data_IF_123466987835
#
_entry.id   IF_123466987835
#
_cell.length_a   1.000
_cell.length_b   1.000
_cell.length_c   1.000
_cell.angle_alpha   90.00
_cell.angle_beta   90.00
_cell.angle_gamma   90.00
#
_symmetry.space_group_name_H-M   'P 1'
#
loop_
_entity.id
_entity.type
_entity.pdbx_description
1 polymer ?
#
# COMPACT_ATOMS: atom_id res chain seq x y z
N UNK A 1 -73.65 100.86 -35.82
CA UNK A 1 -72.88 99.85 -35.74
C UNK A 1 -73.19 99.05 -34.99
N UNK A 2 -72.51 98.05 -35.39
CA UNK A 2 -73.06 96.41 -34.59
C UNK A 2 -74.35 96.22 -34.01
N UNK A 3 -74.50 95.22 -34.36
CA UNK A 3 -75.52 93.70 -33.39
C UNK A 3 -75.83 92.54 -34.04
N UNK A 4 -75.12 91.33 -33.31
CA UNK A 4 -76.36 90.08 -33.32
C UNK A 4 -76.38 89.39 -34.56
N UNK A 5 -75.64 88.08 -34.68
CA UNK A 5 -76.43 86.42 -34.29
C UNK A 5 -75.22 85.35 -34.32
N UNK A 6 -75.54 84.49 -33.22
CA UNK A 6 -76.71 83.07 -33.39
C UNK A 6 -76.29 82.16 -34.30
N UNK A 7 -75.41 81.67 -33.12
CA UNK A 7 -75.71 79.60 -33.41
C UNK A 7 -75.65 79.16 -34.74
N UNK A 8 -75.04 77.86 -35.10
CA UNK A 8 -75.50 76.29 -34.97
C UNK A 8 -74.41 75.65 -34.95
N UNK A 9 -74.80 73.99 -34.34
CA UNK A 9 -74.27 73.18 -34.51
C UNK A 9 -72.93 72.41 -34.79
N UNK A 10 -72.78 71.42 -33.96
CA UNK A 10 -72.42 69.93 -34.29
C UNK A 10 -72.46 69.15 -33.24
N UNK A 11 -73.15 68.55 -32.95
CA UNK A 11 -73.00 67.29 -31.71
C UNK A 11 -72.33 66.01 -32.05
N UNK A 12 -71.23 65.48 -31.73
CA UNK A 12 -70.99 64.25 -31.91
C UNK A 12 -71.14 63.67 -30.29
N UNK A 13 -71.82 62.42 -30.27
CA UNK A 13 -72.55 61.57 -29.35
C UNK A 13 -71.63 60.54 -29.53
N UNK A 14 -70.11 60.30 -28.81
CA UNK A 14 -69.79 59.10 -28.68
C UNK A 14 -70.39 58.35 -27.82
N UNK A 15 -70.73 57.15 -28.18
CA UNK A 15 -71.39 55.81 -27.44
C UNK A 15 -70.39 55.15 -26.33
N UNK A 16 -70.45 55.71 -25.13
CA UNK A 16 -69.73 54.84 -24.14
C UNK A 16 -70.19 53.38 -24.49
N UNK A 17 -69.39 52.64 -25.33
CA UNK A 17 -69.62 50.80 -24.96
C UNK A 17 -69.79 50.69 -23.12
N UNK A 18 -70.48 50.17 -22.71
CA UNK A 18 -70.32 49.32 -21.42
C UNK A 18 -69.71 48.48 -21.19
N UNK A 19 -68.03 48.47 -20.78
CA UNK A 19 -67.27 47.65 -20.20
C UNK A 19 -67.59 46.86 -19.10
N UNK A 20 -68.53 46.19 -19.38
CA UNK A 20 -68.42 45.26 -18.42
C UNK A 20 -67.80 44.46 -17.89
N UNK A 21 -67.05 44.65 -16.69
CA UNK A 21 -66.05 43.35 -16.47
C UNK A 21 -66.48 42.32 -16.26
N UNK A 22 -66.64 41.62 -16.79
CA UNK A 22 -66.83 40.10 -16.61
C UNK A 22 -66.17 39.43 -15.84
N UNK A 23 -67.16 38.69 -14.66
CA UNK A 23 -66.41 38.12 -13.26
C UNK A 23 -65.58 36.84 -13.24
N UNK A 24 -64.07 37.29 -13.37
CA UNK A 24 -63.35 36.10 -13.22
C UNK A 24 -62.98 35.66 -12.24
N UNK A 25 -64.33 35.91 -11.25
CA UNK A 25 -63.74 35.73 -9.53
C UNK A 25 -63.90 34.77 -9.01
N UNK A 26 -64.98 33.74 -10.29
CA UNK A 26 -65.19 32.36 -10.13
C UNK A 26 -63.78 31.62 -10.16
N UNK A 27 -63.29 31.73 -11.43
CA UNK A 27 -62.00 30.81 -11.70
C UNK A 27 -61.17 31.48 -10.93
N UNK A 28 -60.60 32.92 -10.44
CA UNK A 28 -59.60 32.86 -9.07
C UNK A 28 -59.76 32.00 -7.85
N UNK A 29 -60.75 31.50 -7.59
CA UNK A 29 -61.38 30.87 -5.98
C UNK A 29 -61.12 29.47 -6.27
N UNK A 30 -60.94 28.74 -7.89
CA UNK A 30 -60.84 27.47 -8.46
C UNK A 30 -59.00 27.03 -8.01
N UNK A 31 -58.68 28.50 -8.81
CA UNK A 31 -57.37 28.28 -9.09
C UNK A 31 -56.33 28.13 -7.23
N UNK A 32 -56.73 29.10 -6.52
CA UNK A 32 -56.21 29.12 -5.21
C UNK A 32 -56.06 27.75 -4.68
N UNK A 33 -57.57 27.70 -4.65
CA UNK A 33 -58.07 25.95 -3.84
C UNK A 33 -57.10 24.87 -4.43
N UNK A 34 -56.42 24.41 -5.76
CA UNK A 34 -55.76 24.08 -6.16
C UNK A 34 -54.20 24.18 -5.79
N UNK A 35 -53.94 25.61 -6.12
CA UNK A 35 -52.16 26.10 -5.43
C UNK A 35 -52.39 25.77 -4.11
N UNK A 36 -53.34 25.87 -2.58
CA UNK A 36 -53.21 25.38 -1.85
C UNK A 36 -52.83 24.04 -1.74
N UNK A 37 -53.61 23.38 -2.33
CA UNK A 37 -53.49 21.94 -2.39
C UNK A 37 -52.33 21.09 -2.87
N UNK A 38 -51.43 22.00 -3.77
CA UNK A 38 -50.55 21.66 -4.04
C UNK A 38 -48.87 21.92 -3.43
N UNK A 39 -49.30 23.37 -2.79
CA UNK A 39 -48.34 23.44 -1.38
C UNK A 39 -48.47 23.13 -0.36
N UNK A 40 -49.95 22.56 0.71
CA UNK A 40 -50.05 21.27 1.42
C UNK A 40 -49.54 19.87 1.07
N UNK A 41 -49.69 19.32 -0.33
CA UNK A 41 -48.99 18.10 -0.63
C UNK A 41 -47.68 18.42 -0.93
N UNK A 42 -46.99 19.71 -1.53
CA UNK A 42 -45.50 19.91 -1.18
C UNK A 42 -44.82 19.31 0.27
N UNK A 43 -45.58 20.62 0.88
CA UNK A 43 -45.19 20.78 2.26
C UNK A 43 -45.19 18.86 2.78
N UNK A 44 -46.05 18.47 2.75
CA UNK A 44 -46.29 17.01 3.55
C UNK A 44 -45.16 16.13 2.71
N UNK A 45 -44.99 16.74 1.55
CA UNK A 45 -43.67 16.01 0.84
C UNK A 45 -42.26 16.15 1.63
N UNK A 46 -42.42 16.62 1.76
CA UNK A 46 -41.22 17.98 2.12
C UNK A 46 -40.97 17.59 3.96
N UNK A 47 -41.76 17.07 4.59
CA UNK A 47 -41.81 16.55 5.55
C UNK A 47 -41.69 15.53 5.96
N UNK A 48 -42.32 14.60 4.86
CA UNK A 48 -42.14 12.98 4.92
C UNK A 48 -40.50 12.94 4.60
N UNK A 49 -39.91 13.44 3.37
CA UNK A 49 -38.80 13.14 3.12
C UNK A 49 -37.77 13.87 3.89
N UNK A 50 -37.60 14.56 5.48
CA UNK A 50 -37.22 14.68 6.27
C UNK A 50 -36.84 13.70 7.16
N UNK A 51 -38.27 13.52 7.69
CA UNK A 51 -38.08 12.30 8.71
C UNK A 51 -37.54 10.76 7.70
N UNK A 52 -38.05 10.59 6.64
CA UNK A 52 -37.08 9.48 5.84
C UNK A 52 -35.83 9.73 6.05
N UNK A 53 -35.09 10.96 6.07
CA UNK A 53 -33.35 11.03 6.15
C UNK A 53 -33.06 10.91 7.31
N UNK A 54 -34.04 11.07 8.58
CA UNK A 54 -33.34 11.23 9.76
C UNK A 54 -33.44 9.59 10.20
N UNK A 55 -34.44 8.80 9.12
CA UNK A 55 -34.16 7.21 10.03
C UNK A 55 -32.84 6.55 9.28
N UNK A 56 -31.85 7.44 8.25
CA UNK A 56 -30.71 6.26 7.52
C UNK A 56 -29.72 6.74 8.12
N UNK A 57 -29.23 7.45 9.15
CA UNK A 57 -28.25 7.67 10.24
C UNK A 57 -28.01 6.39 10.61
N UNK A 58 -26.53 6.20 10.48
CA UNK A 58 -25.31 4.71 10.74
C UNK A 58 -25.68 4.93 12.31
N UNK A 59 -26.03 4.02 12.69
CA UNK A 59 -26.11 3.56 14.39
C UNK A 59 -25.06 2.94 14.58
N UNK A 60 -24.59 1.45 14.32
CA UNK A 60 -23.83 0.51 14.51
C UNK A 60 -22.74 0.59 13.41
N UNK A 61 -21.57 0.32 13.79
CA UNK A 61 -20.08 -0.08 13.40
C UNK A 61 -19.95 -1.61 13.72
N UNK A 62 -19.78 -2.39 13.55
CA UNK A 62 -18.61 -3.77 13.63
C UNK A 62 -17.65 -4.06 13.31
N UNK A 63 -16.57 -4.09 13.45
CA UNK A 63 -15.03 -3.93 13.07
C UNK A 63 -14.29 -5.65 13.42
N UNK A 64 -13.66 -5.76 12.56
CA UNK A 64 -13.02 -7.40 12.66
C UNK A 64 -12.23 -7.33 11.71
N UNK A 65 -10.77 -8.58 12.24
CA UNK A 65 -9.64 -9.16 11.10
C UNK A 65 -8.08 -8.00 11.32
N UNK A 66 -8.71 -7.05 12.91
CA UNK A 66 -7.12 -6.42 13.38
C UNK A 66 -6.61 -7.32 14.29
N UNK A 67 -5.67 -7.56 13.47
CA UNK A 67 -4.47 -8.34 14.55
C UNK A 67 -3.40 -7.28 15.47
N UNK A 68 -3.18 -6.54 14.37
CA UNK A 68 -2.11 -5.45 14.88
C UNK A 68 -3.18 -4.21 15.20
N UNK A 69 -3.83 -3.99 15.22
CA UNK A 69 -4.66 -2.67 15.07
C UNK A 69 -6.04 -3.24 15.56
N UNK A 70 -6.43 -2.50 16.91
CA UNK A 70 -7.98 -2.21 17.50
C UNK A 70 -8.86 -1.85 16.72
N UNK A 71 -10.01 -2.13 17.04
CA UNK A 71 -11.05 -1.90 16.36
C UNK A 71 -11.39 -0.14 16.67
N UNK A 72 -10.93 0.39 17.84
CA UNK A 72 -11.36 1.39 17.67
C UNK A 72 -10.03 2.28 17.00
N UNK A 73 -8.65 1.89 16.68
CA UNK A 73 -8.21 2.56 16.06
C UNK A 73 -8.60 2.52 14.64
N UNK A 74 -9.28 1.56 13.91
CA UNK A 74 -9.53 1.22 12.63
C UNK A 74 -10.83 2.14 12.47
N UNK A 75 -11.57 2.60 13.68
CA UNK A 75 -12.83 3.05 13.79
C UNK A 75 -12.59 4.38 13.49
N UNK A 76 -11.42 4.90 14.42
CA UNK A 76 -11.05 6.15 14.60
C UNK A 76 -10.40 6.60 13.18
N UNK A 77 -9.51 5.88 12.68
CA UNK A 77 -9.27 5.56 10.93
C UNK A 77 -9.93 5.95 9.70
N UNK A 78 -11.20 5.50 10.14
CA UNK A 78 -12.20 5.27 9.26
C UNK A 78 -13.03 6.80 9.29
N UNK A 79 -13.17 7.81 10.17
CA UNK A 79 -13.82 8.58 10.30
C UNK A 79 -15.07 9.05 10.50
N UNK A 80 -15.88 7.86 10.60
CA UNK A 80 -17.00 7.71 10.90
C UNK A 80 -17.82 8.32 12.10
N UNK A 81 -18.74 8.83 12.04
CA UNK A 81 -19.55 9.49 13.00
C UNK A 81 -21.13 8.68 13.01
N UNK A 82 -21.40 7.84 13.52
CA UNK A 82 -22.37 7.11 13.94
C UNK A 82 -23.76 8.29 14.59
N UNK A 83 -24.35 8.36 14.48
CA UNK A 83 -25.52 9.10 14.42
C UNK A 83 -25.93 10.61 13.55
N UNK A 84 -24.59 11.05 12.98
CA UNK A 84 -24.76 12.04 11.92
C UNK A 84 -24.02 11.70 10.90
N UNK A 85 -23.79 10.30 10.43
CA UNK A 85 -23.35 10.28 8.63
C UNK A 85 -24.25 9.96 8.51
N UNK A 86 -25.00 9.93 7.12
CA UNK A 86 -25.93 9.30 6.61
C UNK A 86 -25.96 8.15 5.78
N UNK A 87 -26.22 6.84 6.09
CA UNK A 87 -25.80 5.78 5.18
C UNK A 87 -25.94 5.68 4.20
N UNK A 88 -26.77 6.53 3.30
CA UNK A 88 -26.81 6.77 1.46
C UNK A 88 -25.84 7.47 1.16
N UNK A 89 -25.07 8.52 1.94
CA UNK A 89 -23.95 9.58 1.95
C UNK A 89 -22.81 8.65 1.99
N UNK A 90 -22.48 7.80 2.56
CA UNK A 90 -21.24 6.86 2.48
C UNK A 90 -20.41 6.33 1.81
N UNK A 91 -19.79 6.73 1.01
CA UNK A 91 -19.27 6.18 0.01
C UNK A 91 -18.18 5.25 0.36
N UNK A 92 -18.50 3.79 -0.30
CA UNK A 92 -17.41 2.73 0.58
C UNK A 92 -16.38 2.50 -0.01
N UNK A 93 -15.69 3.11 -1.37
CA UNK A 93 -14.68 3.58 -1.97
C UNK A 93 -13.73 4.56 -1.09
N UNK A 94 -14.51 5.88 -0.71
CA UNK A 94 -13.37 6.82 -0.42
C UNK A 94 -13.17 6.05 1.21
N UNK A 95 -13.82 5.53 1.55
CA UNK A 95 -13.94 4.95 3.47
C UNK A 95 -12.80 3.93 3.22
N UNK A 96 -13.05 2.76 2.44
CA UNK A 96 -11.53 2.12 1.97
C UNK A 96 -10.12 2.79 1.91
N UNK A 97 -10.48 3.71 1.16
CA UNK A 97 -9.07 4.74 0.78
C UNK A 97 -8.79 5.09 1.94
N UNK A 98 -9.75 5.85 3.05
CA UNK A 98 -9.36 6.61 3.99
C UNK A 98 -8.00 5.88 5.08
N UNK A 99 -8.87 4.53 5.31
CA UNK A 99 -8.58 3.99 6.22
C UNK A 99 -7.22 2.99 5.85
N UNK A 100 -7.27 2.75 4.37
CA UNK A 100 -5.95 2.35 3.98
C UNK A 100 -4.77 3.50 4.15
N UNK A 101 -5.41 5.09 4.03
CA UNK A 101 -4.09 5.41 3.74
C UNK A 101 -3.52 6.28 5.32
N UNK A 102 -4.17 5.79 5.98
CA UNK A 102 -4.47 6.35 8.11
C UNK A 102 -3.86 5.33 8.48
N UNK A 103 -3.95 3.67 8.02
CA UNK A 103 -3.34 2.57 8.64
C UNK A 103 -2.15 1.95 7.75
N UNK A 104 -1.07 1.69 7.96
CA UNK A 104 -0.17 1.36 6.89
C UNK A 104 -0.03 -0.50 6.48
N UNK A 105 -0.51 -0.62 8.19
CA UNK A 105 -0.52 -2.68 7.89
C UNK A 105 -1.81 -2.70 7.04
N UNK A 106 -2.53 -1.72 7.04
CA UNK A 106 -3.69 -2.65 6.41
C UNK A 106 -3.87 -2.88 4.57
N UNK A 107 -3.78 -4.14 4.31
CA UNK A 107 -3.94 -4.56 3.19
C UNK A 107 -5.23 -4.25 2.46
N UNK A 108 -6.19 -5.00 2.88
CA UNK A 108 -7.30 -5.52 2.24
C UNK A 108 -8.91 -4.70 3.52
N UNK A 109 -9.72 -3.99 3.09
CA UNK A 109 -10.79 -4.04 3.40
C UNK A 109 -11.78 -4.41 2.80
N UNK A 110 -12.59 -4.44 3.20
CA UNK A 110 -13.79 -5.27 3.01
C UNK A 110 -14.92 -4.34 3.37
N UNK A 111 -15.85 -3.38 3.37
CA UNK A 111 -16.99 -3.00 4.06
C UNK A 111 -18.35 -3.60 2.92
N UNK A 112 -19.26 -4.31 4.38
CA UNK A 112 -20.96 -4.96 3.95
C UNK A 112 -21.50 -3.60 4.79
N UNK A 113 -22.54 -3.00 3.49
CA UNK A 113 -23.17 -1.98 4.08
C UNK A 113 -24.91 -2.39 4.16
N UNK A 114 -25.42 -2.42 5.08
CA UNK A 114 -26.48 -2.58 5.59
C UNK A 114 -27.64 -1.33 5.82
N UNK A 115 -28.27 -0.72 4.93
CA UNK A 115 -29.04 0.08 5.06
C UNK A 115 -29.85 0.26 5.71
N UNK A 116 -30.67 -0.55 6.12
CA UNK A 116 -31.71 -0.71 6.91
C UNK A 116 -31.85 -0.98 8.16
N UNK A 117 -30.55 -1.79 7.82
CA UNK A 117 -30.15 -2.59 9.42
C UNK A 117 -29.37 -1.05 10.32
N UNK A 118 -29.26 0.34 9.49
CA UNK A 118 -28.42 0.87 10.01
C UNK A 118 -26.51 0.69 10.30
N UNK A 119 -26.15 -0.17 9.51
CA UNK A 119 -25.40 -0.72 10.28
C UNK A 119 -23.68 -1.26 8.68
N UNK A 120 -22.75 -0.87 9.76
CA UNK A 120 -21.49 -0.68 8.45
C UNK A 120 -20.82 -2.32 9.33
N UNK A 121 -20.72 -3.26 8.82
CA UNK A 121 -19.14 -4.38 8.77
C UNK A 121 -18.50 -4.11 8.44
N UNK A 122 -17.10 -3.79 9.01
CA UNK A 122 -15.67 -3.26 8.58
C UNK A 122 -14.81 -4.84 8.65
N UNK A 123 -14.48 -5.85 7.51
CA UNK A 123 -13.43 -6.39 7.70
C UNK A 123 -12.32 -5.81 7.43
N UNK A 124 -11.11 -5.79 8.07
CA UNK A 124 -9.99 -5.38 7.70
C UNK A 124 -8.53 -6.70 7.35
N UNK A 125 -8.07 -6.75 6.40
CA UNK A 125 -7.00 -8.06 6.67
C UNK A 125 -5.41 -7.34 6.29
N UNK A 126 -4.91 -7.41 7.37
CA UNK A 126 -3.55 -6.61 7.75
C UNK A 126 -2.14 -7.62 6.59
N UNK A 127 -1.22 -6.60 6.60
CA UNK A 127 -0.20 -7.07 6.00
C UNK A 127 0.96 -7.46 7.30
N UNK A 128 1.61 -8.75 6.45
CA UNK A 128 2.39 -8.93 7.51
C UNK A 128 4.40 -8.59 6.96
N UNK A 129 4.70 -8.29 7.79
CA UNK A 129 6.25 -7.87 7.63
C UNK A 129 7.19 -9.03 6.76
N UNK A 130 7.48 -8.75 5.85
CA UNK A 130 8.14 -9.45 4.77
C UNK A 130 10.10 -9.09 5.15
N UNK A 131 10.53 -8.53 4.81
CA UNK A 131 11.80 -8.06 4.57
C UNK A 131 11.93 -6.40 5.64
N UNK A 132 13.45 -6.27 5.83
CA UNK A 132 13.86 -5.03 5.79
C UNK A 132 14.53 -4.52 4.35
N UNK A 133 14.72 -3.51 4.33
CA UNK A 133 15.33 -2.98 3.15
C UNK A 133 16.20 -1.97 3.25
N UNK A 134 17.32 -1.48 3.29
CA UNK A 134 18.47 -0.74 3.23
C UNK A 134 18.70 -0.36 1.60
N UNK A 135 19.81 0.70 1.41
CA UNK A 135 20.06 1.09 0.11
C UNK A 135 21.63 0.82 0.74
N UNK A 136 22.23 0.57 -0.39
CA UNK A 136 23.44 0.96 -0.52
C UNK A 136 24.39 1.90 0.16
N UNK A 137 24.09 3.18 -0.13
CA UNK A 137 24.23 4.14 -0.05
C UNK A 137 24.92 4.33 1.54
N UNK A 138 25.92 4.51 1.81
CA UNK A 138 26.65 5.20 3.18
C UNK A 138 25.97 6.13 3.71
N UNK A 139 25.41 7.07 3.54
CA UNK A 139 24.81 8.80 3.59
C UNK A 139 23.61 8.35 4.10
N UNK A 140 22.59 6.96 3.94
CA UNK A 140 21.32 7.28 4.57
C UNK A 140 21.03 5.69 5.41
N UNK A 141 21.86 5.67 6.32
CA UNK A 141 21.19 4.19 6.98
C UNK A 141 19.85 4.58 8.11
N UNK A 142 19.05 4.49 6.67
CA UNK A 142 17.07 4.49 6.54
C UNK A 142 16.89 2.89 6.23
N UNK A 143 16.44 2.60 7.40
CA UNK A 143 15.77 0.46 7.72
C UNK A 143 14.42 0.73 7.21
N UNK A 144 14.15 0.52 5.92
CA UNK A 144 12.53 0.28 5.68
C UNK A 144 11.82 -1.11 6.20
N UNK A 145 11.06 -1.07 6.99
CA UNK A 145 10.33 -2.36 6.66
C UNK A 145 9.11 -2.20 5.73
N UNK A 146 8.95 -3.25 4.95
CA UNK A 146 7.96 -3.66 3.81
C UNK A 146 7.74 -5.29 3.82
N UNK A 147 6.07 -5.20 3.11
CA UNK A 147 6.01 -6.74 3.07
C UNK A 147 5.87 -6.92 1.72
N UNK A 148 5.35 -8.53 1.92
CA UNK A 148 6.37 -8.91 0.02
C UNK A 148 5.56 -8.43 -0.89
N UNK A 149 5.01 -7.46 -0.83
CA UNK A 149 4.35 -6.61 -2.08
C UNK A 149 5.56 -5.65 -2.59
N UNK A 150 6.20 -5.65 -1.37
CA UNK A 150 6.94 -3.59 -1.18
C UNK A 150 6.32 -2.34 -0.47
N UNK A 151 5.51 -2.95 0.10
CA UNK A 151 4.37 -1.76 0.59
C UNK A 151 5.32 -1.19 1.83
N UNK A 152 5.75 -0.04 2.07
CA UNK A 152 6.18 0.64 3.05
C UNK A 152 5.13 0.70 4.33
N UNK A 153 5.96 -0.30 5.40
CA UNK A 153 5.05 -0.67 7.02
C UNK A 153 5.41 0.50 7.72
N UNK A 154 7.33 0.66 7.99
CA UNK A 154 7.54 1.48 8.86
C UNK A 154 9.08 1.98 8.66
N UNK A 155 9.88 2.58 9.43
CA UNK A 155 10.91 3.15 9.29
C UNK A 155 11.72 3.00 10.35
N UNK A 156 12.89 2.57 10.54
CA UNK A 156 13.85 2.81 11.46
C UNK A 156 15.09 3.53 10.77
N UNK A 157 15.51 4.64 11.97
CA UNK A 157 16.68 5.49 11.56
C UNK A 157 18.18 4.83 12.32
N UNK A 158 17.78 3.89 12.79
CA UNK A 158 19.59 3.43 13.38
C UNK A 158 19.05 1.57 13.69
N UNK A 159 19.79 0.87 13.38
CA UNK A 159 20.16 -0.37 13.73
C UNK A 159 19.64 -0.92 15.07
N UNK A 160 20.17 0.47 16.45
CA UNK A 160 18.56 -0.13 17.55
C UNK A 160 17.04 -0.59 17.12
N UNK A 161 16.79 0.72 16.41
CA UNK A 161 15.19 0.35 15.62
C UNK A 161 15.05 -0.90 14.91
N UNK A 162 15.94 -1.61 13.82
CA UNK A 162 15.96 -2.92 13.36
C UNK A 162 15.64 -3.92 14.71
N UNK A 163 17.42 -3.64 15.46
CA UNK A 163 16.84 -4.76 16.94
C UNK A 163 15.68 -4.81 17.34
N UNK A 164 14.76 -3.89 17.35
CA UNK A 164 13.37 -3.18 18.11
C UNK A 164 12.60 -3.91 17.42
N UNK A 165 12.68 -3.95 15.77
CA UNK A 165 11.75 -4.27 15.33
C UNK A 165 12.03 -5.73 15.57
N UNK A 166 13.12 -6.41 15.12
CA UNK A 166 12.89 -8.27 15.79
C UNK A 166 12.87 -8.44 16.70
N UNK A 167 12.61 -7.63 18.05
CA UNK A 167 12.40 -8.14 19.59
C UNK A 167 10.79 -8.08 19.53
N UNK A 168 10.04 -7.04 19.30
CA UNK A 168 8.74 -6.78 18.68
C UNK A 168 8.27 -7.95 17.90
N UNK A 169 8.28 -8.49 17.33
CA UNK A 169 8.19 -9.47 16.62
C UNK A 169 8.06 -11.12 16.71
N UNK A 170 9.39 -11.26 17.88
CA UNK A 170 9.13 -12.24 19.22
C UNK A 170 8.32 -12.11 20.05
N UNK A 171 8.11 -11.03 20.25
CA UNK A 171 7.07 -10.77 21.41
C UNK A 171 5.53 -11.23 20.91
N UNK A 172 5.15 -10.36 19.78
CA UNK A 172 4.04 -10.60 19.26
C UNK A 172 3.60 -11.90 18.46
N UNK A 173 4.46 -13.08 18.65
CA UNK A 173 4.18 -14.55 18.67
C UNK A 173 4.23 -15.08 17.31
N UNK A 174 4.52 -14.04 15.88
CA UNK A 174 4.63 -14.91 14.35
C UNK A 174 5.77 -16.05 14.58
N UNK A 175 5.29 -16.74 14.23
CA UNK A 175 5.24 -18.14 13.66
C UNK A 175 6.93 -18.30 13.87
N UNK A 176 7.96 -19.01 13.84
CA UNK A 176 9.24 -19.48 13.46
C UNK A 176 10.00 -19.38 11.76
N UNK A 177 8.51 -19.18 11.19
CA UNK A 177 8.47 -19.51 9.53
C UNK A 177 8.56 -18.29 8.85
N UNK A 178 8.34 -17.24 9.37
CA UNK A 178 8.37 -16.06 8.71
C UNK A 178 9.21 -15.41 9.26
N UNK A 179 10.62 -15.31 8.98
CA UNK A 179 11.85 -15.13 8.57
C UNK A 179 11.59 -13.56 8.31
N UNK A 180 11.70 -12.13 9.01
CA UNK A 180 12.07 -11.06 8.31
C UNK A 180 13.37 -11.12 7.14
N UNK A 181 13.10 -10.66 6.05
CA UNK A 181 14.67 -11.09 5.54
C UNK A 181 15.30 -9.59 5.17
N UNK A 182 16.65 -9.83 5.36
CA UNK A 182 17.44 -8.17 5.38
C UNK A 182 17.83 -8.32 3.65
N UNK A 183 17.73 -7.15 2.94
CA UNK A 183 17.93 -6.82 1.81
C UNK A 183 18.96 -5.73 1.55
N UNK A 184 19.59 -5.18 0.94
CA UNK A 184 20.41 -4.59 0.46
C UNK A 184 19.84 -4.10 -1.07
N UNK A 185 19.87 -3.32 -1.32
CA UNK A 185 19.43 -2.80 -3.19
C UNK A 185 20.43 -1.77 -3.33
N UNK A 186 20.98 -2.07 -4.67
CA UNK A 186 21.41 -1.52 -5.34
C UNK A 186 21.39 0.25 -5.18
N UNK A 187 22.26 1.24 -5.50
CA UNK A 187 22.48 2.29 -5.22
C UNK A 187 21.82 2.56 -6.93
N UNK A 188 20.75 3.50 -6.86
CA UNK A 188 20.49 3.93 -8.42
C UNK A 188 20.57 5.52 -7.99
N UNK A 189 21.20 5.92 -8.92
CA UNK A 189 22.28 7.42 -8.91
C UNK A 189 21.63 8.41 -9.13
N UNK A 190 21.34 9.71 -8.52
CA UNK A 190 20.39 10.68 -8.24
C UNK A 190 19.43 10.80 -8.14
N UNK A 191 18.98 10.20 -6.75
CA UNK A 191 17.70 10.58 -5.87
C UNK A 191 17.95 11.81 -4.90
N UNK A 192 17.40 13.22 -5.89
CA UNK A 192 16.78 13.89 -4.82
C UNK A 192 16.77 13.91 -3.48
N UNK A 193 17.64 14.69 -2.63
CA UNK A 193 17.49 14.47 -1.08
C UNK A 193 16.62 14.71 -0.39
N UNK A 194 15.69 15.47 -1.32
CA UNK A 194 13.89 15.73 -0.89
C UNK A 194 13.14 15.05 -1.58
N UNK A 195 13.66 13.49 -2.30
CA UNK A 195 12.71 12.54 -2.66
C UNK A 195 13.04 11.47 -1.81
N UNK A 196 13.65 11.87 -0.77
CA UNK A 196 13.96 10.38 0.44
C UNK A 196 13.22 10.15 1.08
N UNK A 197 11.88 10.32 1.54
CA UNK A 197 11.23 9.97 2.44
C UNK A 197 10.44 9.60 1.92
N UNK A 198 10.39 8.46 1.18
CA UNK A 198 9.14 7.31 1.00
C UNK A 198 7.75 7.82 2.29
N UNK A 199 6.69 7.40 1.96
CA UNK A 199 5.18 7.37 2.41
C UNK A 199 4.94 6.31 3.13
N UNK A 200 5.09 5.94 4.26
CA UNK A 200 3.93 5.14 5.27
C UNK A 200 3.24 4.78 4.51
N UNK A 201 2.94 3.12 4.31
CA UNK A 201 1.40 2.84 3.28
C UNK A 201 1.85 2.95 1.89
N UNK A 202 2.34 3.01 1.31
CA UNK A 202 2.76 3.76 -0.20
C UNK A 202 4.24 2.63 -0.36
N UNK A 203 3.70 1.53 -1.81
CA UNK A 203 5.03 0.77 -2.62
C UNK A 203 6.08 1.71 -2.55
N UNK A 204 7.33 0.98 -2.28
CA UNK A 204 8.41 1.64 -2.60
C UNK A 204 8.89 1.79 -3.82
N UNK A 205 9.24 2.76 -4.59
CA UNK A 205 9.89 3.66 -5.54
C UNK A 205 9.98 2.13 -6.85
N UNK A 206 9.36 2.38 -8.11
CA UNK A 206 9.52 1.56 -8.93
C UNK A 206 10.97 0.72 -9.29
N UNK A 207 12.01 1.28 -9.09
CA UNK A 207 13.57 1.05 -9.04
C UNK A 207 13.96 0.36 -8.12
N UNK A 208 13.45 0.86 -6.54
CA UNK A 208 13.75 0.17 -5.60
C UNK A 208 13.18 -1.44 -5.77
N UNK A 209 11.95 -1.46 -6.17
CA UNK A 209 10.86 -2.63 -6.33
C UNK A 209 11.81 -3.72 -7.00
N UNK A 210 12.07 -3.24 -8.31
CA UNK A 210 12.76 -4.29 -9.24
C UNK A 210 14.14 -4.98 -8.29
N UNK A 211 15.02 -4.23 -7.47
CA UNK A 211 15.35 -4.95 -6.94
C UNK A 211 14.83 -6.25 -5.76
N UNK A 212 14.00 -5.20 -5.24
CA UNK A 212 13.29 -6.12 -3.90
C UNK A 212 12.67 -7.28 -4.39
N UNK A 213 12.28 -7.17 -6.06
CA UNK A 213 11.43 -8.61 -6.13
C UNK A 213 12.22 -9.44 -6.66
N UNK A 214 13.40 -9.11 -7.04
CA UNK A 214 14.74 -9.76 -7.48
C UNK A 214 15.43 -10.42 -6.35
N UNK A 215 15.34 -9.85 -5.01
CA UNK A 215 15.77 -10.39 -3.55
C UNK A 215 14.33 -11.50 -3.15
N UNK A 216 13.10 -11.50 -3.87
CA UNK A 216 11.86 -12.35 -3.35
C UNK A 216 12.30 -13.34 -4.20
N UNK A 217 12.56 -13.34 -5.32
CA UNK A 217 12.60 -14.24 -5.86
C UNK A 217 13.92 -15.52 -5.58
N UNK A 218 14.97 -14.70 -5.40
CA UNK A 218 16.00 -15.62 -5.05
C UNK A 218 15.58 -16.25 -3.35
N UNK A 219 14.82 -15.32 -2.73
CA UNK A 219 14.23 -16.25 -1.22
C UNK A 219 13.40 -17.41 -1.66
N UNK A 220 12.10 -16.87 -2.64
CA UNK A 220 11.87 -18.37 -3.24
C UNK A 220 12.10 -19.74 -3.66
N UNK A 221 13.22 -19.04 -4.55
CA UNK A 221 13.84 -20.21 -5.32
C UNK A 221 14.88 -20.96 -4.24
N UNK A 222 15.24 -20.54 -3.17
CA UNK A 222 15.87 -21.06 -2.11
C UNK A 222 14.85 -21.75 -1.04
N UNK A 223 13.54 -21.44 -0.84
CA UNK A 223 13.00 -21.75 -0.39
C UNK A 223 12.49 -23.43 -1.16
N UNK A 224 12.39 -22.98 -2.10
CA UNK A 224 12.02 -24.51 -3.18
C UNK A 224 13.24 -25.21 -3.43
N UNK A 225 14.31 -24.87 -3.92
CA UNK A 225 15.85 -25.50 -4.18
C UNK A 225 16.38 -25.76 -2.99
N UNK A 226 16.94 -24.95 -2.32
CA UNK A 226 17.87 -24.72 -0.92
C UNK A 226 17.21 -24.76 0.06
N UNK A 227 16.39 -25.45 0.78
CA UNK A 227 16.13 -24.61 2.19
C UNK A 227 16.99 -24.38 2.99
N UNK A 228 17.87 -25.52 3.25
CA UNK A 228 18.57 -25.46 4.20
C UNK A 228 20.35 -24.19 4.24
N UNK A 229 19.62 -23.44 2.81
CA UNK A 229 20.48 -21.88 2.96
C UNK A 229 19.71 -20.95 3.76
N UNK A 230 18.27 -21.37 4.13
CA UNK A 230 17.60 -19.97 4.34
C UNK A 230 17.91 -19.68 6.07
N UNK A 231 18.50 -21.03 7.19
CA UNK A 231 19.25 -20.98 8.21
C UNK A 231 20.31 -20.46 8.66
N UNK A 232 20.94 -20.37 7.31
CA UNK A 232 22.61 -18.99 7.48
C UNK A 232 22.38 -18.15 6.83
N UNK A 233 21.22 -17.87 5.37
CA UNK A 233 20.97 -16.71 4.92
C UNK A 233 20.67 -15.28 6.12
N UNK A 234 21.75 -14.53 6.23
CA UNK A 234 21.59 -13.06 6.73
C UNK A 234 21.20 -12.20 6.14
N UNK A 235 21.81 -11.68 5.20
CA UNK A 235 21.68 -10.80 4.04
C UNK A 235 21.72 -11.04 2.65
N UNK A 236 20.53 -10.77 1.74
CA UNK A 236 20.47 -10.55 0.08
C UNK A 236 21.02 -9.01 -0.17
N UNK A 237 21.98 -9.12 -1.13
CA UNK A 237 22.33 -7.93 -2.05
C UNK A 237 22.29 -8.20 -3.32
N UNK A 238 21.89 -6.52 -3.25
CA UNK A 238 22.10 -6.87 -5.24
C UNK A 238 22.83 -5.84 -5.67
N UNK A 239 23.50 -6.03 -7.15
CA UNK A 239 24.78 -5.09 -7.62
C UNK A 239 24.01 -4.73 -8.83
N UNK A 240 23.55 -3.23 -9.02
CA UNK A 240 23.38 -3.15 -10.67
C UNK A 240 25.01 -3.01 -11.28
N UNK A 241 25.27 -3.73 -12.24
CA UNK A 241 26.57 -3.57 -13.05
C UNK A 241 26.52 -2.59 -13.31
N UNK A 242 27.94 -1.91 -13.85
CA UNK A 242 28.16 -0.88 -15.21
C UNK A 242 27.76 -1.88 -16.63
N UNK A 243 27.90 -0.66 -17.44
CA UNK A 243 27.08 -1.75 -18.74
C UNK A 243 28.13 -2.59 -19.48
N UNK A 244 29.27 -2.66 -18.83
CA UNK A 244 30.30 -3.59 -19.35
C UNK A 244 30.84 -4.23 -19.44
N UNK A 245 30.10 -5.38 -17.80
CA UNK A 245 30.31 -6.46 -18.23
C UNK A 245 29.04 -7.65 -16.91
N UNK A 246 28.11 -8.64 -17.59
CA UNK A 246 27.13 -8.96 -17.00
C UNK A 246 26.69 -8.64 -15.94
N UNK A 247 25.67 -8.34 -16.35
CA UNK A 247 23.93 -8.64 -15.99
C UNK A 247 23.89 -7.73 -14.32
N UNK A 248 22.46 -7.72 -13.83
CA UNK A 248 22.49 -7.61 -12.49
C UNK A 248 22.94 -9.07 -11.75
N UNK A 249 23.56 -9.09 -10.65
CA UNK A 249 23.78 -9.34 -9.88
C UNK A 249 23.31 -9.96 -8.22
N UNK A 250 23.60 -10.79 -7.82
CA UNK A 250 22.75 -11.23 -6.56
C UNK A 250 24.02 -11.56 -5.55
N UNK A 251 24.01 -11.12 -4.19
CA UNK A 251 25.48 -11.50 -3.15
C UNK A 251 24.11 -11.70 -1.95
N UNK A 252 25.06 -13.50 -1.89
CA UNK A 252 24.07 -13.80 -0.57
C UNK A 252 25.30 -14.16 0.91
N UNK A 253 25.18 -13.39 2.09
CA UNK A 253 25.47 -13.14 3.02
C UNK A 253 24.98 -14.32 3.65
N UNK A 254 26.14 -15.74 3.77
CA UNK A 254 25.58 -16.55 4.76
C UNK A 254 26.42 -17.13 6.10
N UNK A 255 26.38 -17.28 7.27
CA UNK A 255 26.73 -17.94 8.29
C UNK A 255 27.73 -19.22 7.93
N UNK A 256 28.81 -18.87 8.28
CA UNK A 256 29.94 -19.92 8.62
C UNK A 256 30.38 -20.28 6.27
N UNK A 257 29.83 -19.41 5.75
CA UNK A 257 30.32 -19.44 4.12
C UNK A 257 30.77 -17.88 3.88
N UNK A 258 31.73 -18.53 2.76
CA UNK A 258 32.03 -17.44 1.90
C UNK A 258 31.00 -17.17 1.13
N UNK A 259 31.20 -15.67 0.49
CA UNK A 259 30.17 -14.57 0.11
C UNK A 259 29.99 -15.80 -1.16
N UNK A 260 28.06 -15.44 -1.50
CA UNK A 260 28.10 -16.10 -2.72
C UNK A 260 27.65 -15.14 -3.87
N UNK A 261 28.20 -15.08 -5.10
CA UNK A 261 28.10 -13.89 -6.10
C UNK A 261 27.28 -15.44 -7.25
N UNK A 262 25.52 -14.57 -7.20
CA UNK A 262 24.75 -15.21 -8.39
C UNK A 262 24.52 -14.17 -9.58
N UNK A 263 24.17 -14.69 -10.65
CA UNK A 263 23.65 -13.94 -11.62
C UNK A 263 22.14 -13.52 -11.80
N UNK A 264 21.69 -12.51 -11.90
CA UNK A 264 20.20 -12.49 -11.70
C UNK A 264 19.47 -13.33 -13.06
N UNK A 265 20.29 -13.32 -13.78
CA UNK A 265 19.53 -14.12 -15.09
C UNK A 265 20.00 -15.56 -14.78
N UNK A 266 20.56 -16.08 -14.05
CA UNK A 266 20.81 -17.12 -13.89
C UNK A 266 20.81 -17.88 -12.34
N UNK A 267 20.23 -17.19 -11.46
CA UNK A 267 19.58 -17.30 -10.48
C UNK A 267 19.20 -19.21 -9.91
N UNK A 268 18.74 -19.62 -10.72
CA UNK A 268 18.14 -20.84 -10.31
C UNK A 268 19.36 -21.98 -10.76
N UNK A 269 20.12 -21.45 -11.40
CA UNK A 269 21.22 -22.74 -12.18
C UNK A 269 22.91 -22.14 -10.79
N UNK A 270 22.75 -20.89 -11.09
CA UNK A 270 24.23 -20.77 -9.57
C UNK A 270 23.01 -21.40 -8.36
N UNK A 271 22.41 -21.59 -7.75
CA UNK A 271 21.76 -22.35 -6.35
C UNK A 271 21.34 -23.36 -6.67
N UNK A 272 22.02 -24.10 -7.98
CA UNK A 272 21.57 -25.49 -8.25
C UNK A 272 23.69 -25.76 -7.84
N UNK A 273 24.41 -25.32 -8.56
CA UNK A 273 25.68 -25.46 -8.09
C UNK A 273 26.35 -25.17 -6.83
N UNK A 274 25.52 -24.13 -6.10
CA UNK A 274 25.89 -23.36 -4.59
C UNK A 274 25.63 -25.05 -3.74
N UNK A 275 24.42 -25.27 -3.95
CA UNK A 275 23.84 -26.94 -3.83
C UNK A 275 24.74 -28.39 -4.22
N UNK A 276 25.23 -27.77 -5.39
CA UNK A 276 26.52 -29.42 -5.11
C UNK A 276 27.59 -29.05 -4.45
N UNK A 277 28.21 -27.95 -4.76
CA UNK A 277 29.38 -27.31 -3.36
C UNK A 277 29.01 -27.33 -2.03
N UNK A 278 28.06 -27.15 -1.65
CA UNK A 278 27.43 -27.75 0.18
C UNK A 278 27.67 -28.92 0.30
N UNK A 279 26.80 -30.07 -0.64
CA UNK A 279 27.37 -31.01 -0.36
C UNK A 279 28.61 -32.24 -0.93
N UNK A 280 29.50 -31.34 -1.68
CA UNK A 280 30.82 -32.08 -1.70
C UNK A 280 31.86 -31.47 -0.44
N UNK A 281 31.55 -30.37 0.40
CA UNK A 281 32.19 -30.28 1.38
C UNK A 281 31.11 -30.32 2.63
N UNK A 282 30.08 -31.04 2.68
CA UNK A 282 29.37 -31.98 3.62
C UNK A 282 30.26 -33.23 3.76
N UNK A 283 30.39 -33.81 2.45
CA UNK A 283 31.02 -35.42 1.97
C UNK A 283 32.69 -35.60 2.36
N UNK A 284 33.23 -34.06 2.46
CA UNK A 284 34.67 -34.22 3.17
C UNK A 284 34.73 -34.32 4.45
N UNK A 285 33.66 -34.01 4.70
CA UNK A 285 33.10 -33.82 6.38
C UNK A 285 33.96 -35.42 7.62
N UNK A 286 34.30 -36.29 6.71
CA UNK A 286 35.51 -37.53 7.47
C UNK A 286 36.86 -37.19 7.57
N UNK A 287 37.30 -36.01 6.97
CA UNK A 287 38.96 -35.51 8.04
C UNK A 287 38.79 -33.88 8.47
N UNK A 288 37.66 -33.64 9.62
CA UNK A 288 37.80 -32.51 10.63
C UNK A 288 38.42 -32.69 11.91
N UNK A 289 39.93 -32.37 11.91
CA UNK A 289 40.46 -32.42 13.01
C UNK A 289 40.36 -31.12 13.68
N UNK A 290 39.62 -31.07 15.28
CA UNK A 290 39.99 -30.44 16.10
C UNK A 290 41.28 -29.38 16.60
N UNK A 291 41.68 -28.52 15.81
CA UNK A 291 42.39 -27.63 16.72
C UNK A 291 41.86 -26.31 16.15
N UNK A 292 42.46 -25.40 17.56
CA UNK A 292 41.41 -23.88 17.26
C UNK A 292 42.72 -22.80 16.70
N UNK A 293 42.04 -22.73 15.49
CA UNK A 293 42.66 -21.42 14.92
C UNK A 293 41.88 -21.18 13.44
N UNK A 294 41.48 -20.63 13.20
CA UNK A 294 40.29 -20.01 12.08
C UNK A 294 40.00 -21.17 11.12
N UNK A 295 39.15 -21.53 11.59
CA UNK A 295 38.30 -22.88 10.57
C UNK A 295 38.53 -22.39 8.70
N UNK A 296 39.96 -22.87 8.36
CA UNK A 296 39.46 -22.62 7.14
C UNK A 296 38.46 -23.94 6.52
N UNK A 297 37.44 -23.87 5.55
CA UNK A 297 37.07 -24.82 4.77
C UNK A 297 38.40 -25.52 3.90
N UNK A 298 38.05 -26.82 3.62
CA UNK A 298 39.02 -27.69 2.83
C UNK A 298 38.25 -28.00 1.73
N UNK A 299 38.98 -28.03 0.35
CA UNK A 299 38.39 -29.15 -0.80
C UNK A 299 39.62 -29.59 -1.12
N UNK A 300 39.45 -30.63 -0.70
CA UNK A 300 40.93 -31.71 -0.66
C UNK A 300 42.08 -31.65 0.39
N UNK A 301 43.46 -31.26 -0.19
CA UNK A 301 44.22 -30.85 0.45
C UNK A 301 44.55 -29.57 0.71
N UNK A 302 43.88 -28.53 0.20
CA UNK A 302 43.39 -27.29 -0.22
C UNK A 302 42.72 -26.22 0.72
N UNK A 303 43.79 -25.73 1.83
CA UNK A 303 42.62 -24.88 2.59
C UNK A 303 42.13 -23.78 1.45
N UNK A 304 40.49 -23.51 1.73
CA UNK A 304 39.88 -22.80 1.17
C UNK A 304 40.04 -21.21 1.78
N UNK A 305 41.08 -20.41 1.11
CA UNK A 305 41.65 -18.83 1.55
C UNK A 305 40.85 -18.13 1.03
N UNK A 306 39.75 -18.20 -0.15
CA UNK A 306 38.94 -17.19 -0.82
C UNK A 306 37.50 -16.59 -0.09
N UNK A 307 37.70 -15.10 -0.37
CA UNK A 307 36.61 -14.85 0.83
C UNK A 307 35.08 -14.53 0.22
N UNK A 308 35.02 -14.57 -1.57
CA UNK A 308 33.73 -15.56 -2.29
C UNK A 308 33.96 -16.29 -3.21
N UNK A 309 33.08 -16.89 -3.35
CA UNK A 309 32.25 -18.20 -4.43
C UNK A 309 31.20 -17.10 -5.50
N UNK A 310 31.97 -17.62 -6.83
CA UNK A 310 31.04 -16.98 -7.99
C UNK A 310 30.50 -17.98 -8.44
N UNK A 311 28.90 -17.79 -9.13
CA UNK A 311 28.48 -18.81 -10.03
C UNK A 311 27.63 -17.97 -10.80
N UNK A 312 28.03 -16.69 -10.96
CA UNK A 312 27.33 -15.65 -12.34
C UNK A 312 27.35 -16.38 -13.71
N UNK A 313 27.97 -17.42 -13.57
CA UNK A 313 28.71 -18.17 -15.26
C UNK A 313 28.40 -19.66 -15.05
N UNK A 314 27.21 -19.61 -16.38
CA UNK A 314 26.71 -21.32 -16.56
C UNK A 314 27.90 -22.35 -16.33
N UNK A 315 27.41 -23.34 -15.69
CA UNK A 315 28.69 -24.55 -15.24
C UNK A 315 29.91 -23.73 -14.97
N UNK A 316 30.28 -22.73 -14.08
CA UNK A 316 31.21 -22.80 -13.77
C UNK A 316 31.26 -21.99 -12.36
N UNK A 317 32.19 -22.20 -11.29
CA UNK A 317 32.75 -21.90 -10.15
C UNK A 317 33.72 -21.17 -10.31
N UNK A 318 33.74 -19.93 -10.19
CA UNK A 318 34.87 -19.53 -9.54
C UNK A 318 35.51 -18.76 -8.17
N UNK A 319 36.61 -19.04 -7.70
CA UNK A 319 37.02 -18.85 -6.71
C UNK A 319 37.85 -17.76 -6.55
N UNK A 320 37.88 -16.68 -5.42
CA UNK A 320 38.42 -15.65 -5.40
C UNK A 320 38.55 -15.25 -4.12
N UNK A 321 39.88 -14.54 -4.16
CA UNK A 321 40.34 -13.52 -3.15
C UNK A 321 39.90 -12.39 -3.49
N UNK A 322 40.24 -11.38 -2.13
CA UNK A 322 39.52 -9.95 -2.22
C UNK A 322 39.95 -9.18 -3.79
N UNK A 323 40.88 -9.25 -3.86
CA UNK A 323 42.30 -8.59 -4.60
C UNK A 323 41.73 -8.86 -6.55
N UNK A 324 40.85 -9.86 -6.33
CA UNK A 324 40.21 -10.44 -7.78
C UNK A 324 38.67 -10.20 -8.47
N UNK A 325 37.96 -9.89 -7.37
CA UNK A 325 36.51 -9.36 -7.27
C UNK A 325 36.13 -7.91 -6.58
N UNK A 326 36.83 -7.10 -6.83
CA UNK A 326 36.52 -5.49 -6.73
C UNK A 326 36.82 -4.79 -8.23
N UNK A 327 36.56 -5.61 -9.32
CA UNK A 327 36.55 -4.59 -11.00
C UNK A 327 35.03 -4.63 -10.94
#
# INVERSE_FOLDING_TARGET
MQTNTVANHRIFKATVADYRPGSNRLSQLSVSKLLIQICIGLFSLLTLGRLAVDYFDLQHVSISGGERYSEAEIFYASGLNPGQDLMLQISLGDLKQQIRRNLSYVKGVQIAKHNFARSLNIEVTERKPFAIVQDQSRLNEQFILVDVEGFVLEYADTIKGLEAFEARRLAEGFESTDTIHHFILAEHGNLNPDMRAQQVGTQIDSRRLSDFLLCRLVIELIKEKRPELLTKLRTIETFATRPSHHGDSVVLYCDNLPKIWLSADLIKGGLQNVGIFLRSMASEKYRFSRTSERKQLKVGTQPLVGEYLDFRFENVMYWGDKENGQR
#
